data_IF_123083620231
#
_entry.id   IF_123083620231
#
_cell.length_a   1.000
_cell.length_b   1.000
_cell.length_c   1.000
_cell.angle_alpha   90.00
_cell.angle_beta   90.00
_cell.angle_gamma   90.00
#
_symmetry.space_group_name_H-M   'P 1'
#
loop_
_entity.id
_entity.type
_entity.pdbx_description
1 polymer ?
#
# COMPACT_ATOMS: atom_id res chain seq x y z
N UNK A 1 -2.82 17.71 -22.35
CA UNK A 1 -1.78 18.17 -20.84
C UNK A 1 -0.29 17.35 -21.32
N UNK A 2 0.68 18.31 -20.80
CA UNK A 2 2.32 17.28 -21.70
C UNK A 2 2.13 16.00 -20.64
N UNK A 3 3.09 15.21 -21.08
CA UNK A 3 3.05 13.71 -19.95
C UNK A 3 1.58 12.92 -20.03
N UNK A 4 1.21 12.99 -21.77
CA UNK A 4 0.20 12.10 -21.84
C UNK A 4 0.26 10.54 -21.21
N UNK A 5 -0.63 10.19 -20.62
CA UNK A 5 -0.62 8.91 -20.43
C UNK A 5 -1.10 8.42 -21.43
N UNK A 6 -0.78 7.03 -21.87
CA UNK A 6 -1.04 6.26 -22.99
C UNK A 6 -2.73 6.33 -23.21
N UNK A 7 -3.45 6.18 -24.06
CA UNK A 7 -4.60 6.40 -24.11
C UNK A 7 -5.46 5.29 -24.11
N UNK A 8 -4.41 3.80 -24.21
CA UNK A 8 -4.59 2.43 -24.74
C UNK A 8 -4.27 2.26 -23.26
N UNK A 9 -3.30 2.23 -22.14
CA UNK A 9 -3.07 2.15 -20.74
C UNK A 9 -4.12 2.77 -20.24
N UNK A 10 -4.58 4.06 -20.44
CA UNK A 10 -5.36 4.89 -19.40
C UNK A 10 -6.88 3.61 -19.38
N UNK A 11 -7.33 3.22 -20.53
CA UNK A 11 -8.66 2.41 -21.03
C UNK A 11 -8.49 1.11 -20.35
N UNK A 12 -7.00 0.22 -20.07
CA UNK A 12 -7.09 -1.05 -19.68
C UNK A 12 -7.10 -0.29 -17.66
N UNK A 13 -6.55 0.28 -17.45
CA UNK A 13 -7.02 0.43 -15.94
C UNK A 13 -8.91 0.80 -15.72
N UNK A 14 -9.10 1.40 -16.69
CA UNK A 14 -10.44 1.66 -16.30
C UNK A 14 -11.41 -0.05 -16.57
N UNK A 15 -10.78 -0.59 -17.57
CA UNK A 15 -11.72 -1.99 -17.87
C UNK A 15 -11.15 -2.81 -16.10
N UNK A 16 -9.74 -2.91 -15.86
CA UNK A 16 -9.79 -3.64 -14.58
C UNK A 16 -10.73 -2.96 -13.49
N UNK A 17 -10.86 -1.94 -13.23
CA UNK A 17 -11.50 -0.72 -12.44
C UNK A 17 -13.07 -1.29 -12.25
N UNK A 18 -13.18 -1.38 -13.61
CA UNK A 18 -14.59 -1.51 -14.08
C UNK A 18 -14.78 -2.97 -13.50
N UNK A 19 -14.18 -3.72 -13.62
CA UNK A 19 -14.10 -5.33 -13.50
C UNK A 19 -14.61 -6.04 -12.02
N UNK A 20 -13.46 -4.55 -11.25
CA UNK A 20 -14.05 -5.14 -9.69
C UNK A 20 -14.89 -4.35 -9.10
N UNK A 21 -15.59 -3.00 -9.49
CA UNK A 21 -16.67 -2.61 -9.44
C UNK A 21 -17.67 -3.44 -9.36
N UNK A 22 -17.84 -4.20 -10.52
CA UNK A 22 -19.12 -5.06 -11.31
C UNK A 22 -19.44 -6.21 -10.28
N UNK A 23 -17.93 -6.98 -9.94
CA UNK A 23 -18.18 -7.34 -8.84
C UNK A 23 -18.47 -6.90 -7.41
N UNK A 24 -18.61 -5.77 -6.99
CA UNK A 24 -19.15 -4.79 -5.70
C UNK A 24 -17.93 -4.65 -4.97
N UNK A 25 -16.57 -4.61 -5.35
CA UNK A 25 -15.45 -4.71 -4.99
C UNK A 25 -15.33 -2.84 -4.64
N UNK A 26 -14.44 -2.40 -3.63
CA UNK A 26 -13.75 -1.19 -4.00
C UNK A 26 -12.43 -1.52 -4.61
N UNK A 27 -11.94 -0.08 -4.95
CA UNK A 27 -10.43 0.17 -5.80
C UNK A 27 -9.67 0.77 -5.15
N UNK A 28 -8.62 0.40 -4.52
CA UNK A 28 -7.54 1.76 -4.78
C UNK A 28 -6.53 1.39 -5.89
N UNK A 29 -6.48 3.02 -6.36
CA UNK A 29 -5.28 3.51 -7.37
C UNK A 29 -4.50 4.12 -7.18
N UNK A 30 -3.07 3.99 -7.65
CA UNK A 30 -1.96 3.87 -6.97
C UNK A 30 -1.01 4.49 -8.51
N UNK A 31 0.21 5.15 -7.54
CA UNK A 31 1.30 5.05 -8.71
C UNK A 31 2.38 3.98 -8.22
N UNK A 32 2.32 3.05 -8.60
CA UNK A 32 3.89 1.62 -7.82
C UNK A 32 4.46 1.88 -8.93
N UNK A 33 5.92 2.04 -7.99
CA UNK A 33 7.18 1.69 -8.75
C UNK A 33 7.90 2.70 -9.52
N UNK A 34 7.38 3.82 -9.58
CA UNK A 34 8.16 5.09 -10.28
C UNK A 34 9.14 5.44 -9.69
N UNK A 35 10.28 4.90 -9.70
CA UNK A 35 11.50 4.91 -9.54
C UNK A 35 12.65 5.93 -9.61
N UNK A 36 12.23 6.88 -10.73
CA UNK A 36 12.17 8.22 -11.60
C UNK A 36 12.55 9.13 -10.52
N UNK A 37 11.17 9.17 -10.02
CA UNK A 37 10.50 10.07 -9.03
C UNK A 37 11.42 10.24 -7.50
N UNK A 38 11.67 8.47 -6.88
CA UNK A 38 12.13 8.73 -5.98
C UNK A 38 13.33 8.85 -5.89
N UNK A 39 14.29 8.95 -6.40
CA UNK A 39 15.83 9.24 -7.35
C UNK A 39 16.05 10.73 -7.72
N UNK A 40 14.80 11.60 -8.65
CA UNK A 40 14.59 12.68 -9.01
C UNK A 40 14.03 13.48 -8.65
N UNK A 41 13.25 14.25 -7.24
CA UNK A 41 12.24 14.61 -7.36
C UNK A 41 11.90 15.86 -8.01
N UNK A 42 12.99 16.88 -8.16
CA UNK A 42 13.04 17.67 -8.42
C UNK A 42 12.18 18.03 -10.34
N UNK A 43 13.14 16.84 -11.00
CA UNK A 43 12.88 16.79 -12.03
C UNK A 43 11.94 16.07 -12.47
N UNK A 44 11.19 14.85 -12.25
CA UNK A 44 10.01 14.21 -12.12
C UNK A 44 8.57 15.21 -11.62
N UNK A 45 8.56 16.20 -10.65
CA UNK A 45 7.42 16.50 -10.35
C UNK A 45 6.65 17.41 -11.34
N UNK A 46 7.25 17.72 -12.07
CA UNK A 46 5.95 18.78 -13.40
C UNK A 46 5.40 17.00 -13.75
N UNK A 47 6.06 15.97 -14.13
CA UNK A 47 5.39 14.58 -14.40
C UNK A 47 4.27 14.11 -13.62
N UNK A 48 4.75 13.87 -12.64
CA UNK A 48 3.64 13.48 -11.81
C UNK A 48 2.47 14.26 -11.40
N UNK A 49 2.61 15.75 -10.77
CA UNK A 49 1.46 16.13 -11.11
C UNK A 49 0.34 16.05 -11.91
N UNK A 50 0.70 16.36 -13.38
CA UNK A 50 0.47 15.98 -14.52
C UNK A 50 -0.51 14.72 -15.17
N UNK A 51 0.40 13.62 -14.18
CA UNK A 51 -0.24 12.66 -14.21
C UNK A 51 -1.24 12.13 -13.04
N UNK A 52 -1.19 12.30 -12.09
CA UNK A 52 -2.52 13.10 -11.29
C UNK A 52 -3.54 13.68 -11.71
N UNK A 53 -3.40 15.18 -12.60
CA UNK A 53 -4.21 15.50 -13.07
C UNK A 53 -5.20 14.90 -14.10
N UNK A 54 -4.56 14.12 -15.16
CA UNK A 54 -5.46 12.99 -15.60
C UNK A 54 -5.83 11.88 -15.32
N UNK A 55 -5.49 11.44 -14.26
CA UNK A 55 -5.82 10.46 -13.51
C UNK A 55 -7.38 10.57 -12.87
N UNK A 56 -6.99 12.23 -11.89
CA UNK A 56 -8.59 12.51 -11.34
C UNK A 56 -9.69 13.32 -12.68
N UNK A 57 -9.24 13.59 -13.89
CA UNK A 57 -10.13 14.04 -14.53
C UNK A 57 -10.66 12.45 -15.54
N UNK A 58 -9.96 11.47 -15.90
CA UNK A 58 -10.14 10.00 -16.33
C UNK A 58 -11.12 9.80 -15.08
N UNK A 59 -11.06 9.57 -13.66
CA UNK A 59 -11.99 8.85 -12.70
C UNK A 59 -12.54 9.86 -12.25
N UNK A 60 -13.28 11.44 -12.62
CA UNK A 60 -13.74 12.08 -11.73
C UNK A 60 -15.31 11.57 -11.90
N UNK A 61 -15.96 10.89 -12.79
CA UNK A 61 -17.58 10.14 -12.17
C UNK A 61 -17.39 8.53 -11.37
N UNK A 62 -16.15 8.09 -11.48
CA UNK A 62 -16.04 6.99 -10.75
C UNK A 62 -16.78 6.99 -9.33
N UNK A 63 -17.41 6.28 -8.28
CA UNK A 63 -18.42 5.87 -7.54
C UNK A 63 -17.45 6.35 -6.43
N UNK A 64 -17.81 6.69 -5.07
CA UNK A 64 -16.75 6.98 -3.90
C UNK A 64 -16.16 5.48 -3.59
N UNK A 65 -16.24 4.19 -4.01
CA UNK A 65 -15.58 3.22 -4.05
C UNK A 65 -14.10 3.04 -4.11
N UNK A 66 -13.50 4.04 -5.46
CA UNK A 66 -12.49 4.60 -5.42
C UNK A 66 -11.88 5.49 -4.90
N UNK A 67 -10.21 4.82 -4.54
CA UNK A 67 -9.50 5.77 -4.14
C UNK A 67 -8.74 5.63 -4.60
N UNK A 68 -7.67 7.17 -3.96
CA UNK A 68 -6.91 7.65 -5.17
C UNK A 68 -5.38 7.28 -3.74
N UNK A 69 -4.41 5.98 -4.02
CA UNK A 69 -2.95 6.58 -3.12
C UNK A 69 -2.47 7.29 -3.96
N UNK A 70 -1.46 7.88 -3.74
CA UNK A 70 -0.47 8.95 -4.34
C UNK A 70 0.28 8.43 -4.85
N UNK A 71 0.88 8.06 -3.74
CA UNK A 71 2.45 7.20 -4.02
C UNK A 71 2.98 5.82 -3.05
N UNK A 72 2.95 4.81 -3.62
CA UNK A 72 3.50 3.31 -3.20
C UNK A 72 5.20 3.78 -3.11
N UNK A 73 5.45 3.22 -1.78
CA UNK A 73 6.73 3.20 -0.75
C UNK A 73 7.92 4.18 -1.34
N UNK A 74 7.46 5.38 -1.27
CA UNK A 74 8.59 6.20 -1.57
C UNK A 74 9.85 6.04 -0.76
N UNK A 75 11.10 6.14 -1.44
CA UNK A 75 12.33 5.77 -0.67
C UNK A 75 13.32 6.28 -1.34
N UNK A 76 14.70 6.15 -1.80
CA UNK A 76 16.19 6.81 -2.33
C UNK A 76 16.14 7.98 -1.72
N UNK A 77 16.28 8.77 -2.83
CA UNK A 77 16.98 10.13 -2.75
C UNK A 77 15.38 11.57 -2.51
N UNK A 78 14.34 10.84 -2.74
CA UNK A 78 13.02 11.72 -2.44
C UNK A 78 13.29 11.61 -0.63
N UNK A 79 13.10 12.68 0.14
CA UNK A 79 12.93 13.17 1.36
C UNK A 79 11.37 13.31 1.80
N UNK A 80 10.90 12.90 3.13
CA UNK A 80 9.96 13.27 3.69
C UNK A 80 9.34 14.41 3.21
N UNK A 81 10.20 15.63 3.72
CA UNK A 81 9.75 16.64 3.18
C UNK A 81 9.67 17.04 1.79
N UNK A 82 9.91 16.71 1.26
CA UNK A 82 9.75 16.71 -0.67
C UNK A 82 8.60 15.81 -0.81
N UNK A 83 8.71 14.64 -0.37
CA UNK A 83 7.28 13.92 -0.63
C UNK A 83 5.53 14.43 0.34
N UNK A 84 5.74 15.38 1.20
CA UNK A 84 5.22 16.25 2.16
C UNK A 84 4.54 17.33 1.42
N UNK A 85 5.52 18.13 0.69
CA UNK A 85 5.05 19.21 -0.06
C UNK A 85 4.71 18.59 -1.65
N UNK A 86 5.09 17.33 -2.24
CA UNK A 86 4.72 16.37 -2.99
C UNK A 86 3.23 16.75 -2.84
N UNK A 87 2.80 15.77 -2.15
CA UNK A 87 1.53 15.52 -1.73
C UNK A 87 0.60 16.67 -1.34
N UNK A 88 0.96 17.47 -1.12
CA UNK A 88 0.17 19.18 -1.18
C UNK A 88 -0.02 19.78 -1.85
N UNK A 89 0.96 19.46 -3.04
CA UNK A 89 0.69 19.90 -4.86
C UNK A 89 -0.25 19.11 -5.34
N UNK A 90 -0.44 17.49 -5.20
CA UNK A 90 -1.43 17.03 -6.09
C UNK A 90 -2.34 16.95 -5.03
N UNK A 91 -2.78 17.16 -3.78
CA UNK A 91 -3.84 17.57 -3.53
C UNK A 91 -5.21 18.73 -4.15
N UNK A 92 -4.48 19.58 -3.99
CA UNK A 92 -6.04 20.39 -4.65
C UNK A 92 -6.22 20.33 -6.48
N UNK A 93 -5.30 19.88 -7.26
CA UNK A 93 -5.36 19.00 -8.21
C UNK A 93 -6.49 17.87 -8.51
N UNK A 94 -6.12 17.33 -7.40
CA UNK A 94 -7.41 16.14 -7.77
C UNK A 94 -9.19 16.54 -6.76
N UNK A 95 -8.66 17.99 -6.05
CA UNK A 95 -10.36 18.17 -5.55
C UNK A 95 -10.75 19.35 -6.79
N UNK A 96 -9.90 19.38 -7.85
CA UNK A 96 -10.97 20.03 -8.70
C UNK A 96 -12.31 19.23 -9.67
N UNK A 97 -11.72 18.03 -9.33
CA UNK A 97 -12.91 17.19 -10.16
C UNK A 97 -13.28 16.15 -8.93
N UNK A 98 -12.57 15.84 -8.10
CA UNK A 98 -12.92 14.36 -7.11
C UNK A 98 -12.84 15.12 -5.78
N UNK A 99 -13.78 16.17 -5.02
CA UNK A 99 -14.22 16.88 -4.36
C UNK A 99 -14.05 15.94 -2.74
N UNK A 100 -14.42 14.89 -2.43
CA UNK A 100 -15.17 13.78 -1.65
C UNK A 100 -13.98 12.70 -1.60
N UNK A 101 -13.47 12.16 -2.82
CA UNK A 101 -12.63 11.12 -3.30
C UNK A 101 -11.52 10.61 -2.34
N UNK A 102 -12.03 9.57 -1.27
CA UNK A 102 -10.70 9.61 -0.53
C UNK A 102 -9.28 9.58 -1.03
N UNK A 103 -8.45 9.81 -0.33
CA UNK A 103 -6.79 9.88 -0.92
C UNK A 103 -6.01 9.33 0.37
N UNK A 104 -4.92 8.40 -0.32
CA UNK A 104 -4.40 7.90 0.55
C UNK A 104 -2.71 7.83 0.42
N UNK A 105 -2.20 8.13 1.74
CA UNK A 105 -0.95 9.04 1.99
C UNK A 105 -0.19 8.17 2.68
N UNK A 106 0.94 7.67 2.02
CA UNK A 106 2.12 6.76 3.03
C UNK A 106 3.28 7.82 2.99
N UNK A 107 4.24 7.46 3.67
CA UNK A 107 5.11 8.05 4.03
C UNK A 107 6.36 7.33 3.00
N UNK A 108 8.11 7.96 3.74
CA UNK A 108 9.10 7.47 3.06
C UNK A 108 9.60 6.07 3.90
N UNK A 109 10.56 5.86 3.52
CA UNK A 109 11.27 4.41 3.55
C UNK A 109 10.13 2.97 3.89
N UNK A 110 9.98 3.05 2.01
CA UNK A 110 8.80 1.73 2.08
C UNK A 110 7.65 2.00 3.00
N UNK A 111 6.82 3.28 2.77
CA UNK A 111 5.98 3.52 3.46
C UNK A 111 5.75 2.84 4.81
N UNK A 112 7.32 2.88 5.68
CA UNK A 112 7.63 2.48 6.89
C UNK A 112 6.37 3.18 8.01
N UNK A 113 5.70 2.20 8.91
CA UNK A 113 5.16 2.89 10.35
C UNK A 113 5.89 4.37 11.10
N UNK A 114 7.35 4.19 11.16
CA UNK A 114 8.17 5.37 11.98
C UNK A 114 8.24 6.64 10.30
N UNK A 115 8.25 6.24 9.36
CA UNK A 115 8.10 7.82 8.60
C UNK A 115 6.91 7.96 8.34
N UNK A 116 5.91 7.30 8.41
CA UNK A 116 4.36 8.34 8.36
C UNK A 116 4.24 8.85 9.02
N UNK A 117 5.11 9.09 10.38
CA UNK A 117 4.83 9.93 11.75
C UNK A 117 5.59 11.15 11.38
N UNK A 118 6.63 11.39 10.40
CA UNK A 118 6.91 12.17 9.77
C UNK A 118 6.19 13.30 8.65
N UNK A 119 5.57 12.77 8.30
CA UNK A 119 4.91 13.47 7.03
C UNK A 119 4.06 14.70 7.36
N UNK A 120 4.28 15.64 6.68
CA UNK A 120 3.40 16.83 7.15
C UNK A 120 2.33 16.67 6.19
N UNK A 121 1.06 16.45 7.14
CA UNK A 121 -0.65 15.95 6.14
C UNK A 121 -1.31 17.19 5.74
N UNK A 122 -1.37 17.50 4.63
CA UNK A 122 -2.12 18.76 4.27
C UNK A 122 -3.46 18.41 4.91
N UNK A 123 -4.33 19.67 4.79
CA UNK A 123 -5.58 19.99 5.68
C UNK A 123 -6.10 19.76 5.05
N UNK A 124 -7.25 18.04 4.62
CA UNK A 124 -8.56 17.77 4.13
C UNK A 124 -9.13 16.73 4.48
N UNK A 125 -10.43 16.66 4.51
CA UNK A 125 -11.33 15.49 5.58
C UNK A 125 -11.17 14.38 4.90
N UNK A 126 -10.97 13.99 3.91
CA UNK A 126 -10.83 12.79 2.72
C UNK A 126 -9.27 12.13 2.68
N UNK A 127 -8.61 12.30 3.91
CA UNK A 127 -7.07 11.57 3.75
C UNK A 127 -7.60 10.16 4.44
N UNK A 128 -6.83 9.49 4.26
CA UNK A 128 -6.31 8.21 4.57
C UNK A 128 -5.03 7.84 4.65
N UNK A 129 -4.50 7.38 5.93
CA UNK A 129 -2.73 7.15 5.93
C UNK A 129 -2.23 5.69 5.78
N UNK A 130 -1.61 5.78 5.17
CA UNK A 130 -0.82 4.31 5.06
C UNK A 130 0.46 3.57 5.43
N UNK A 131 0.60 2.36 5.44
CA UNK A 131 1.87 2.01 6.34
C UNK A 131 2.21 0.76 6.30
N UNK A 132 3.01 -0.34 5.63
CA UNK A 132 2.95 -1.39 5.01
C UNK A 132 3.97 -2.47 5.84
N UNK A 133 3.03 -3.21 6.50
CA UNK A 133 3.93 -4.57 7.42
C UNK A 133 4.55 -5.69 6.77
N UNK A 134 5.82 -5.62 6.45
CA UNK A 134 6.70 -6.88 6.27
C UNK A 134 7.39 -6.93 7.60
N UNK A 135 7.03 -7.08 8.76
CA UNK A 135 8.09 -7.49 9.83
C UNK A 135 7.97 -8.79 10.64
N UNK A 136 8.46 -9.20 11.12
CA UNK A 136 10.48 -9.25 10.51
C UNK A 136 10.79 -9.29 8.82
N UNK A 137 11.47 -8.73 8.32
CA UNK A 137 11.62 -8.23 6.90
C UNK A 137 12.39 -9.77 6.86
N UNK A 138 13.54 -10.11 7.24
CA UNK A 138 14.54 -11.69 7.62
C UNK A 138 12.92 -12.72 6.95
N UNK A 139 12.13 -12.76 7.66
CA UNK A 139 11.15 -13.54 7.71
C UNK A 139 10.52 -13.65 6.53
N UNK A 140 9.83 -12.41 6.50
CA UNK A 140 8.63 -12.26 5.16
C UNK A 140 9.41 -12.35 3.23
N UNK A 141 10.61 -11.71 3.53
CA UNK A 141 11.46 -11.52 2.47
C UNK A 141 12.58 -12.68 2.11
N UNK A 142 12.80 -13.72 3.14
CA UNK A 142 13.58 -14.89 2.93
C UNK A 142 13.88 -15.34 1.41
N UNK A 143 15.15 -15.01 0.67
CA UNK A 143 15.11 -15.47 -0.09
C UNK A 143 14.42 -14.78 -1.62
N UNK A 144 13.91 -13.75 -1.52
CA UNK A 144 13.40 -12.63 -2.45
C UNK A 144 14.72 -12.98 -3.38
N UNK A 145 14.11 -12.78 -4.66
CA UNK A 145 15.27 -12.60 -5.89
C UNK A 145 15.43 -11.27 -6.67
N UNK A 146 14.84 -10.04 -5.79
CA UNK A 146 15.13 -8.94 -6.27
C UNK A 146 15.88 -8.24 -5.01
N UNK A 147 16.27 -8.28 -4.22
CA UNK A 147 17.04 -7.81 -3.02
C UNK A 147 18.47 -8.75 -3.14
N UNK A 148 19.38 -7.40 -2.90
CA UNK A 148 20.59 -7.27 -2.36
C UNK A 148 21.70 -6.77 -1.29
N UNK A 149 22.62 -7.53 -0.50
CA UNK A 149 22.10 -9.42 -0.46
C UNK A 149 20.92 -9.76 -0.77
N UNK A 150 21.01 -11.26 -0.90
CA UNK A 150 20.15 -11.72 -0.70
C UNK A 150 19.59 -12.39 0.36
N UNK A 151 18.59 -12.33 1.01
CA UNK A 151 18.32 -12.67 2.65
C UNK A 151 18.41 -14.11 2.55
N UNK A 152 18.94 -14.49 3.69
CA UNK A 152 19.28 -16.49 3.69
C UNK A 152 17.48 -16.78 4.09
N UNK A 153 17.78 -17.83 3.78
CA UNK A 153 16.57 -19.06 3.58
C UNK A 153 16.60 -19.31 5.38
N UNK A 154 15.19 -19.85 6.28
CA UNK A 154 15.29 -20.56 7.09
C UNK A 154 15.21 -19.89 8.72
N UNK A 155 14.94 -18.72 8.33
CA UNK A 155 14.13 -17.94 9.35
C UNK A 155 12.47 -18.25 9.83
N UNK A 156 12.51 -18.63 10.78
CA UNK A 156 11.12 -18.59 11.66
C UNK A 156 10.51 -17.32 12.16
N UNK A 157 9.23 -17.34 12.15
CA UNK A 157 8.26 -16.19 12.97
C UNK A 157 8.01 -16.65 14.66
N UNK A 158 8.50 -15.83 15.51
CA UNK A 158 7.72 -16.14 16.95
C UNK A 158 8.30 -16.05 18.09
N UNK A 159 9.62 -14.87 17.88
CA UNK A 159 10.76 -14.74 19.05
C UNK A 159 10.48 -13.61 20.02
N UNK A 160 10.21 -14.01 21.00
CA UNK A 160 10.02 -12.46 22.12
C UNK A 160 10.20 -10.95 21.36
N UNK A 161 11.22 -10.88 20.50
CA UNK A 161 11.73 -9.86 19.97
C UNK A 161 10.81 -9.89 18.82
N UNK A 162 10.33 -10.64 17.91
CA UNK A 162 9.65 -10.93 16.78
C UNK A 162 8.07 -10.01 17.40
N UNK A 163 7.63 -10.41 18.38
CA UNK A 163 6.13 -9.92 18.99
C UNK A 163 6.72 -9.07 19.82
N UNK A 164 7.62 -8.36 20.34
CA UNK A 164 7.86 -6.88 20.36
C UNK A 164 7.90 -6.22 19.61
N UNK A 165 8.52 -6.31 18.30
CA UNK A 165 8.00 -5.40 16.96
C UNK A 165 7.23 -5.30 17.13
N UNK A 166 6.28 -6.74 16.46
CA UNK A 166 4.89 -6.33 16.73
C UNK A 166 3.89 -5.45 17.38
N UNK A 167 4.03 -5.70 18.23
CA UNK A 167 3.88 -4.68 19.82
C UNK A 167 3.88 -3.18 19.07
N UNK A 168 5.07 -2.88 18.62
CA UNK A 168 5.65 -1.82 18.83
C UNK A 168 5.11 -1.17 17.72
N UNK A 169 5.29 -1.67 16.42
CA UNK A 169 4.42 -1.25 15.16
C UNK A 169 2.78 -0.49 15.39
N UNK A 170 2.34 -1.87 15.92
CA UNK A 170 0.50 -1.45 16.43
C UNK A 170 0.30 -0.68 17.22
N UNK A 171 1.28 -0.14 18.41
CA UNK A 171 1.28 1.39 18.81
C UNK A 171 1.53 2.29 19.01
N UNK A 172 2.72 2.26 17.82
CA UNK A 172 2.90 3.18 16.68
C UNK A 172 1.62 4.10 15.70
N UNK A 173 1.52 2.73 15.45
CA UNK A 173 -0.21 3.16 14.37
C UNK A 173 -1.77 3.57 15.59
N UNK A 174 -1.65 3.22 16.49
CA UNK A 174 -2.68 3.88 17.03
C UNK A 174 -2.26 5.13 17.83
N UNK A 175 -0.77 5.34 18.16
CA UNK A 175 -1.00 6.39 18.49
C UNK A 175 -1.17 7.70 17.18
N UNK A 176 -0.45 7.31 16.38
CA UNK A 176 -0.77 7.94 15.08
C UNK A 176 -2.21 8.32 14.50
N UNK A 177 -2.88 7.32 14.56
CA UNK A 177 -4.81 7.83 14.13
C UNK A 177 -4.96 8.28 15.54
N UNK A 178 -4.53 8.37 16.85
CA UNK A 178 -5.28 9.37 17.93
C UNK A 178 -4.92 10.80 17.97
N UNK A 179 -3.42 10.99 16.99
CA UNK A 179 -2.99 12.23 16.96
C UNK A 179 -3.58 12.88 15.86
N UNK A 180 -3.96 12.09 14.87
CA UNK A 180 -4.06 13.01 13.65
C UNK A 180 -5.78 12.67 13.11
N UNK A 181 -6.61 11.66 14.10
CA UNK A 181 -7.90 11.38 13.64
C UNK A 181 -7.65 10.61 12.42
N UNK A 182 -6.92 10.43 11.58
CA UNK A 182 -7.04 9.74 10.43
C UNK A 182 -7.38 8.24 10.30
N UNK A 183 -8.43 7.46 9.47
CA UNK A 183 -8.39 6.19 9.27
C UNK A 183 -7.02 5.93 8.96
N UNK A 184 -6.28 4.76 9.09
CA UNK A 184 -5.33 4.34 9.02
C UNK A 184 -5.34 2.79 8.26
N UNK A 185 -4.98 2.42 7.01
CA UNK A 185 -4.80 1.21 6.22
C UNK A 185 -2.98 0.75 6.67
N UNK A 186 -3.27 -0.20 6.63
CA UNK A 186 -2.37 -1.55 6.17
C UNK A 186 -1.90 -1.84 4.93
N UNK A 187 -1.38 -0.76 4.00
CA UNK A 187 -1.60 -0.98 2.75
C UNK A 187 -1.18 -2.56 1.99
N UNK A 188 -0.04 -2.47 2.48
CA UNK A 188 0.28 -4.21 2.07
C UNK A 188 0.88 -5.21 3.79
N UNK A 189 0.63 -6.31 3.54
CA UNK A 189 1.53 -7.40 4.26
C UNK A 189 1.28 -8.61 3.90
N UNK A 190 2.80 -9.18 4.00
CA UNK A 190 2.28 -10.60 3.17
C UNK A 190 3.77 -11.73 3.81
N UNK A 191 3.94 -12.78 3.39
CA UNK A 191 4.95 -13.66 3.49
C UNK A 191 5.92 -14.33 2.06
N UNK A 192 6.57 -14.28 1.62
CA UNK A 192 6.86 -14.39 0.09
C UNK A 192 6.72 -16.22 0.35
N UNK A 193 6.61 -16.96 -1.13
CA UNK A 193 5.96 -17.84 -1.02
C UNK A 193 7.48 -18.90 -0.85
N UNK A 194 8.09 -18.57 -0.68
CA UNK A 194 9.64 -19.24 -0.04
C UNK A 194 9.07 -19.78 1.41
N UNK A 195 8.49 -19.38 1.77
CA UNK A 195 8.59 -19.63 3.31
C UNK A 195 7.09 -20.85 3.39
N UNK A 196 6.76 -22.28 4.26
CA UNK A 196 6.28 -23.27 4.38
C UNK A 196 4.75 -22.24 4.69
N UNK A 197 3.97 -23.02 3.78
CA UNK A 197 2.98 -22.44 3.66
C UNK A 197 1.86 -22.74 5.32
N UNK A 198 1.86 -23.21 6.04
CA UNK A 198 1.95 -23.10 7.34
C UNK A 198 2.19 -22.29 8.26
N UNK A 199 3.49 -22.06 8.09
CA UNK A 199 3.81 -20.37 8.59
C UNK A 199 3.15 -19.17 7.98
N UNK A 200 3.09 -18.87 6.97
CA UNK A 200 2.87 -17.94 6.02
C UNK A 200 1.47 -17.90 6.84
N UNK A 201 0.51 -19.08 6.91
CA UNK A 201 -0.82 -19.05 6.91
C UNK A 201 -1.11 -18.30 8.52
N UNK A 202 -0.34 -19.31 9.17
CA UNK A 202 0.02 -18.63 11.05
C UNK A 202 0.22 -16.80 10.72
N UNK A 203 1.47 -16.78 9.83
CA UNK A 203 1.73 -15.87 10.24
C UNK A 203 0.60 -14.30 9.77
N UNK A 204 0.13 -14.70 8.44
CA UNK A 204 -0.95 -13.69 8.12
C UNK A 204 -2.39 -13.66 8.46
N UNK A 205 -3.10 -14.83 9.01
CA UNK A 205 -3.86 -15.10 10.06
C UNK A 205 -3.72 -13.93 11.33
N UNK A 206 -2.53 -13.35 12.09
CA UNK A 206 -2.22 -13.23 13.26
C UNK A 206 -2.18 -12.03 13.24
N UNK A 207 -1.64 -11.36 11.57
CA UNK A 207 -1.35 -9.94 11.30
C UNK A 207 -2.75 -9.29 11.22
N UNK A 208 -3.65 -10.15 10.55
CA UNK A 208 -4.76 -9.94 10.20
C UNK A 208 -5.55 -9.20 11.34
N UNK A 209 -5.47 -10.40 12.30
CA UNK A 209 -6.48 -10.39 13.45
C UNK A 209 -5.89 -9.18 14.56
N UNK A 210 -4.53 -8.72 14.17
CA UNK A 210 -3.98 -7.78 15.22
C UNK A 210 -4.30 -6.47 14.23
N UNK A 211 -4.52 -6.26 12.83
CA UNK A 211 -4.58 -4.98 11.96
C UNK A 211 -6.11 -4.92 12.62
N UNK A 212 -7.16 -5.82 12.75
CA UNK A 212 -8.61 -5.30 12.67
C UNK A 212 -8.54 -5.37 14.27
N UNK A 213 -8.24 -5.76 15.25
CA UNK A 213 -8.02 -5.69 16.79
C UNK A 213 -7.61 -3.93 17.03
N UNK A 214 -6.65 -3.20 16.14
CA UNK A 214 -6.19 -2.12 16.52
C UNK A 214 -6.89 -1.13 15.59
N UNK A 215 -8.19 -1.36 15.17
CA UNK A 215 -9.17 -0.79 14.41
C UNK A 215 -8.78 -0.58 12.88
N UNK A 216 -7.92 -0.73 12.09
CA UNK A 216 -7.10 -0.66 11.09
C UNK A 216 -7.46 -1.57 10.02
N UNK A 217 -7.59 -0.45 8.41
CA UNK A 217 -8.03 -1.38 7.44
C UNK A 217 -7.06 -1.81 6.93
N UNK A 218 -7.04 -3.11 5.99
CA UNK A 218 -5.73 -3.68 5.22
C UNK A 218 -5.96 -4.71 4.12
N UNK A 219 -5.03 -4.15 3.39
CA UNK A 219 -4.96 -5.44 1.84
C UNK A 219 -3.72 -6.08 2.19
N UNK A 220 -3.91 -7.11 1.56
CA UNK A 220 -3.35 -8.30 1.98
C UNK A 220 -2.16 -8.37 0.62
N UNK A 221 -0.88 -8.54 0.62
CA UNK A 221 0.19 -8.79 -0.68
C UNK A 221 0.57 -10.28 -0.68
N UNK A 222 0.46 -11.01 -1.60
CA UNK A 222 -0.68 -10.46 -2.82
C UNK A 222 -1.49 -11.90 -3.56
N UNK A 223 -2.16 -11.32 -4.34
CA UNK A 223 -3.24 -12.31 -4.76
C UNK A 223 -2.64 -13.35 -5.46
N UNK A 224 -1.56 -13.42 -5.96
CA UNK A 224 -0.84 -14.52 -7.06
C UNK A 224 0.09 -14.21 -7.81
N UNK A 225 1.41 -13.28 -7.32
CA UNK A 225 2.54 -13.41 -7.17
C UNK A 225 3.17 -13.92 -6.18
N UNK A 226 4.44 -13.50 -5.86
CA UNK A 226 5.63 -13.74 -5.18
C UNK A 226 5.05 -14.35 -3.29
N UNK A 227 3.97 -13.89 -3.66
CA UNK A 227 3.60 -13.55 -1.67
C UNK A 227 2.03 -14.40 -2.19
N UNK A 228 1.68 -14.58 -3.47
CA UNK A 228 0.80 -15.44 -4.21
C UNK A 228 -0.41 -15.85 -2.40
N UNK A 229 -1.98 -15.61 -2.47
CA UNK A 229 -2.70 -15.90 -1.39
C UNK A 229 -4.21 -17.39 -2.24
N UNK A 230 -3.29 -17.26 -3.22
CA UNK A 230 -4.44 -18.04 -4.47
C UNK A 230 -3.39 -18.64 -5.58
N UNK A 231 -4.21 -19.65 -6.22
CA UNK A 231 -3.06 -20.46 -6.98
C UNK A 231 -4.44 -20.38 -8.23
N UNK A 232 -3.40 -19.61 -9.43
CA UNK A 232 -4.35 -18.88 -10.58
C UNK A 232 -4.40 -20.84 -11.15
N UNK A 233 -3.48 -21.34 -10.91
CA UNK A 233 -3.34 -22.60 -11.82
C UNK A 233 -4.88 -23.74 -11.76
N UNK A 234 -5.01 -23.77 -10.14
CA UNK A 234 -5.92 -24.56 -9.44
C UNK A 234 -7.44 -23.90 -9.68
N UNK A 235 -7.06 -22.59 -9.72
CA UNK A 235 -8.65 -20.97 -9.36
C UNK A 235 -9.29 -21.79 -7.97
N UNK A 236 -8.01 -21.53 -7.15
CA UNK A 236 -8.32 -21.96 -5.56
C UNK A 236 -7.54 -21.43 -4.42
N UNK A 237 -8.05 -20.53 -4.07
CA UNK A 237 -7.00 -20.53 -2.53
C UNK A 237 -6.40 -21.46 -2.08
N UNK A 238 -5.02 -20.60 -1.81
CA UNK A 238 -4.16 -22.26 -1.22
C UNK A 238 -5.00 -22.44 -0.11
N UNK A 239 -4.39 -23.97 0.57
CA UNK A 239 -4.95 -24.56 1.14
C UNK A 239 -5.19 -23.74 2.62
N UNK A 240 -6.10 -23.24 3.35
CA UNK A 240 -6.34 -22.68 4.67
C UNK A 240 -5.94 -20.85 4.71
N UNK A 241 -5.74 -20.68 3.14
CA UNK A 241 -5.68 -19.37 3.04
C UNK A 241 -6.62 -18.41 3.44
N UNK A 242 -7.69 -18.71 2.32
CA UNK A 242 -9.20 -18.23 2.83
C UNK A 242 -9.92 -18.45 4.27
N UNK A 243 -9.67 -19.03 4.67
CA UNK A 243 -9.54 -19.05 6.21
C UNK A 243 -8.73 -18.15 7.51
N UNK A 244 -7.92 -17.69 6.99
CA UNK A 244 -6.48 -17.52 7.18
C UNK A 244 -6.99 -15.53 7.13
N UNK A 245 -7.35 -14.89 5.56
CA UNK A 245 -7.72 -14.17 5.16
C UNK A 245 -9.27 -13.74 5.85
N UNK A 246 -10.28 -14.32 6.09
CA UNK A 246 -11.74 -13.76 6.40
C UNK A 246 -12.01 -14.64 7.48
N UNK A 247 -11.68 -15.37 8.60
CA UNK A 247 -11.75 -16.28 9.28
C UNK A 247 -12.63 -16.94 9.57
N UNK A 248 -13.37 -17.50 8.02
CA UNK A 248 -14.34 -18.39 7.71
C UNK A 248 -13.54 -19.52 7.20
#
# INVERSE_FOLDING_TARGET
PPYRIDPAFMRRIFEVTKQAQDAGLGVILDMHNYEALMKHPARERARFLSLWAQIAHAFSDAPDSVYFELYNEPTLAISSEQLSLLYAEVLPILRKENPTRKVILGGNSWNSIEALGALRLPKDANLVATFHDYSPHEFTHQGAEWMEPKLPLGRHYGTPADLADKRSIYAQARAFQKRTGLPVLVGEFGVINKVPLAERIAWIAERRRTIERAGLSWCVWDFAGAFNTYDTGRRDWLPGMRAALTGR
#
